data_IF_832370188772
#
_entry.id   IF_832370188772
#
_cell.length_a   1.000
_cell.length_b   1.000
_cell.length_c   1.000
_cell.angle_alpha   90.00
_cell.angle_beta   90.00
_cell.angle_gamma   90.00
#
_symmetry.space_group_name_H-M   'P 1'
#
loop_
_entity.id
_entity.type
_entity.pdbx_description
1 polymer ?
#
# COMPACT_ATOMS: atom_id res chain seq x y z
N UNK A 1 -7.60 -7.18 -7.58
CA UNK A 1 -8.61 -7.96 -6.35
C UNK A 1 -8.76 -6.43 -5.51
N UNK A 2 -9.90 -6.48 -4.97
CA UNK A 2 -10.29 -5.80 -4.20
C UNK A 2 -10.83 -5.56 -2.66
N UNK A 3 -9.49 -5.30 -2.16
CA UNK A 3 -9.42 -5.38 -0.55
C UNK A 3 -10.08 -5.68 0.47
N UNK A 4 -11.21 -4.77 0.21
CA UNK A 4 -12.68 -4.49 1.32
C UNK A 4 -14.14 -5.44 0.79
N UNK A 5 -13.87 -5.87 -0.31
CA UNK A 5 -14.42 -7.05 -0.61
C UNK A 5 -14.44 -8.13 -0.52
N UNK A 6 -13.09 -8.32 -0.46
CA UNK A 6 -12.46 -9.77 -0.55
C UNK A 6 -12.71 -9.87 1.21
N UNK A 7 -13.14 -11.15 1.29
CA UNK A 7 -13.03 -12.05 2.68
C UNK A 7 -12.41 -13.10 2.91
N UNK A 8 -12.26 -13.10 4.10
CA UNK A 8 -11.43 -14.97 4.77
C UNK A 8 -11.65 -14.84 6.01
N UNK A 9 -12.64 -16.11 6.04
CA UNK A 9 -12.61 -17.02 6.91
C UNK A 9 -11.60 -17.33 7.99
N UNK A 10 -10.59 -17.51 7.65
CA UNK A 10 -9.30 -17.81 8.45
C UNK A 10 -8.44 -16.12 8.79
N UNK A 11 -8.71 -15.46 8.31
CA UNK A 11 -8.27 -13.78 8.75
C UNK A 11 -8.63 -13.55 10.43
N UNK A 12 -8.26 -14.77 10.96
CA UNK A 12 -8.66 -13.98 12.81
C UNK A 12 -7.19 -14.55 13.45
N UNK A 13 -6.78 -14.04 15.06
CA UNK A 13 -5.65 -14.04 15.91
C UNK A 13 -5.35 -15.17 15.79
N UNK A 14 -5.92 -15.94 16.22
CA UNK A 14 -5.71 -17.83 16.93
C UNK A 14 -5.32 -18.11 15.17
N UNK A 15 -5.38 -17.84 14.20
CA UNK A 15 -5.13 -18.85 12.86
C UNK A 15 -3.98 -18.11 11.69
N UNK A 16 -3.95 -17.14 12.34
CA UNK A 16 -2.48 -15.89 11.25
C UNK A 16 -1.68 -15.63 12.28
N UNK A 17 -2.10 -15.60 13.88
CA UNK A 17 -1.13 -14.33 14.75
C UNK A 17 -2.07 -13.20 14.73
N UNK A 18 -1.48 -12.35 16.04
CA UNK A 18 -2.18 -11.19 16.74
C UNK A 18 -1.47 -10.25 15.42
N UNK A 19 -0.16 -10.23 14.69
CA UNK A 19 0.13 -9.32 14.37
C UNK A 19 -0.28 -9.14 13.30
N UNK A 20 -0.50 -9.95 12.17
CA UNK A 20 -0.86 -10.34 11.05
C UNK A 20 -2.66 -10.07 11.09
N UNK A 21 -3.32 -9.99 11.76
CA UNK A 21 -4.56 -9.70 12.51
C UNK A 21 -4.23 -8.64 12.62
N UNK A 22 -4.13 -7.57 13.04
CA UNK A 22 -3.99 -6.44 13.38
C UNK A 22 -3.62 -5.19 11.99
N UNK A 23 -2.16 -5.66 11.48
CA UNK A 23 -1.59 -4.87 10.45
C UNK A 23 -2.75 -5.13 9.28
N UNK A 24 -3.68 -6.66 9.23
CA UNK A 24 -4.46 -5.86 7.49
C UNK A 24 -5.88 -5.51 8.09
N UNK A 25 -6.34 -5.59 9.68
CA UNK A 25 -7.36 -4.49 9.93
C UNK A 25 -6.85 -3.02 10.02
N UNK A 26 -5.39 -2.51 10.67
CA UNK A 26 -5.34 -1.39 10.19
C UNK A 26 -5.42 -0.87 8.67
N UNK A 27 -5.29 -1.66 7.66
CA UNK A 27 -4.62 -1.47 6.43
C UNK A 27 -5.92 -1.41 5.62
N UNK A 28 -7.62 -2.75 6.53
CA UNK A 28 -8.83 -2.20 5.76
C UNK A 28 -9.48 -0.69 6.23
N UNK A 29 -9.02 -0.26 7.52
CA UNK A 29 -9.44 1.00 7.90
C UNK A 29 -8.72 2.17 7.30
N UNK A 30 -7.92 2.04 7.15
CA UNK A 30 -7.22 3.09 5.97
C UNK A 30 -8.16 3.08 4.60
N UNK A 31 -8.04 2.17 4.07
CA UNK A 31 -8.94 2.06 2.76
C UNK A 31 -10.41 2.38 2.97
N UNK A 32 -10.92 1.97 4.02
CA UNK A 32 -12.23 2.09 4.24
C UNK A 32 -12.60 3.91 4.23
N UNK A 33 -11.51 4.36 5.21
CA UNK A 33 -11.64 6.02 5.15
C UNK A 33 -11.10 6.70 3.68
N UNK A 34 -10.77 5.98 3.13
CA UNK A 34 -10.39 6.63 1.70
C UNK A 34 -11.29 6.59 1.08
N UNK A 35 -12.05 5.71 1.29
CA UNK A 35 -13.19 5.47 0.35
C UNK A 35 -14.43 6.36 0.54
N UNK A 36 -14.42 6.62 1.71
CA UNK A 36 -15.38 7.89 2.49
C UNK A 36 -14.82 8.63 2.02
N UNK A 37 -13.94 9.63 1.60
CA UNK A 37 -13.06 10.76 1.36
C UNK A 37 -13.19 11.23 0.00
N UNK A 38 -13.38 10.15 -0.85
CA UNK A 38 -13.32 9.85 -2.43
C UNK A 38 -14.48 10.62 -2.98
N UNK A 39 -15.55 10.22 -2.60
CA UNK A 39 -16.76 11.47 -2.74
C UNK A 39 -16.58 13.01 -2.53
N UNK A 40 -15.99 13.01 -1.29
CA UNK A 40 -15.87 14.76 -1.08
C UNK A 40 -14.56 15.40 -1.88
N UNK A 41 -13.53 14.41 -1.93
CA UNK A 41 -12.43 14.88 -3.54
C UNK A 41 -13.13 14.79 -4.62
N UNK A 42 -14.06 13.77 -4.94
CA UNK A 42 -14.47 14.03 -6.38
C UNK A 42 -15.16 15.57 -6.57
N UNK A 43 -15.87 16.23 -5.30
CA UNK A 43 -17.11 17.24 -5.76
C UNK A 43 -16.14 18.30 -5.38
N UNK A 44 -15.28 18.70 -4.04
CA UNK A 44 -14.97 19.50 -3.16
C UNK A 44 -13.16 19.78 -4.37
N UNK A 45 -12.76 18.45 -4.52
CA UNK A 45 -11.10 18.72 -4.44
C UNK A 45 -10.51 17.76 -2.94
N UNK A 46 -8.85 17.79 -3.66
CA UNK A 46 -8.07 17.45 -2.31
C UNK A 46 -7.54 18.32 -1.60
N UNK A 47 -7.86 19.96 -1.77
CA UNK A 47 -7.32 21.09 -1.02
C UNK A 47 -8.33 21.47 0.29
N UNK A 48 -9.43 21.16 0.21
CA UNK A 48 -10.59 20.95 1.38
C UNK A 48 -10.71 20.02 2.27
N UNK A 49 -9.75 19.08 2.12
CA UNK A 49 -9.75 18.21 3.14
C UNK A 49 -8.71 18.65 4.78
N UNK A 50 -9.20 17.74 5.91
CA UNK A 50 -8.06 18.48 6.92
C UNK A 50 -6.90 17.76 6.19
N UNK A 51 -5.66 18.17 6.65
CA UNK A 51 -3.73 18.02 6.81
C UNK A 51 -4.19 16.14 7.34
N UNK A 52 -4.99 15.59 8.22
CA UNK A 52 -5.11 14.66 8.66
C UNK A 52 -5.52 13.68 7.72
N UNK A 53 -6.58 13.89 6.82
CA UNK A 53 -6.95 13.23 5.80
C UNK A 53 -6.20 13.59 4.86
N UNK A 54 -5.91 14.30 4.33
CA UNK A 54 -5.05 14.20 3.59
C UNK A 54 -3.54 13.23 3.35
N UNK A 55 -3.51 12.92 5.18
CA UNK A 55 -2.61 11.73 4.97
C UNK A 55 -2.88 10.71 5.24
N UNK A 56 -4.18 10.41 5.39
CA UNK A 56 -5.23 9.62 5.12
C UNK A 56 -5.16 8.74 3.72
N UNK A 57 -5.09 9.90 3.19
CA UNK A 57 -5.32 9.19 1.31
C UNK A 57 -4.05 9.35 0.98
N UNK A 58 -3.01 9.76 1.04
CA UNK A 58 -1.58 9.66 0.87
C UNK A 58 -1.29 7.82 1.06
N UNK A 59 -1.39 8.11 2.52
CA UNK A 59 -1.14 6.45 2.45
C UNK A 59 -1.73 5.50 2.14
N UNK A 60 -3.19 5.79 2.04
CA UNK A 60 -4.45 4.53 1.14
C UNK A 60 -3.87 4.47 -0.27
N UNK A 61 -3.27 5.94 -0.82
CA UNK A 61 -2.87 5.52 -2.27
C UNK A 61 -1.74 4.92 -2.19
N UNK A 62 -0.92 5.33 -1.27
CA UNK A 62 0.49 4.17 -1.07
C UNK A 62 0.11 2.32 -1.01
N UNK A 63 -0.63 2.29 -0.12
CA UNK A 63 -1.28 1.09 0.28
C UNK A 63 -1.88 0.45 -1.16
N UNK A 64 -2.83 0.80 -1.84
CA UNK A 64 -3.32 0.15 -3.07
C UNK A 64 -2.12 0.19 -4.00
N UNK A 65 -1.25 1.14 -4.03
CA UNK A 65 -0.26 1.05 -5.45
C UNK A 65 0.74 -0.31 -4.69
N UNK A 66 1.14 -0.51 -3.54
CA UNK A 66 1.92 -1.46 -3.13
C UNK A 66 1.30 -3.08 -3.52
N UNK A 67 -0.03 -2.86 -3.21
CA UNK A 67 -0.83 -4.37 -3.45
C UNK A 67 -0.34 -5.10 -4.84
N UNK A 68 0.12 -4.09 -5.61
CA UNK A 68 0.18 -4.07 -7.21
C UNK A 68 2.04 -4.88 -7.13
N UNK A 69 2.02 -5.86 -7.77
CA UNK A 69 2.61 -7.20 -7.27
C UNK A 69 3.56 -7.33 -9.10
N UNK A 70 4.85 -7.70 -9.62
CA UNK A 70 5.37 -8.35 -10.68
C UNK A 70 5.36 -9.68 -10.40
N UNK A 71 4.46 -9.97 -11.50
CA UNK A 71 4.65 -12.03 -11.53
C UNK A 71 5.60 -12.28 -12.29
N UNK A 72 6.04 -13.39 -12.01
CA UNK A 72 7.15 -13.95 -13.13
C UNK A 72 6.14 -14.52 -13.99
N UNK A 73 5.40 -14.77 -14.29
CA UNK A 73 4.58 -15.48 -15.60
C UNK A 73 4.04 -14.23 -16.51
N UNK A 74 4.18 -13.20 -15.74
CA UNK A 74 3.76 -11.73 -16.63
C UNK A 74 5.13 -10.74 -16.97
N UNK A 75 6.12 -11.23 -16.76
CA UNK A 75 7.11 -10.75 -17.03
C UNK A 75 7.78 -9.96 -18.54
N UNK A 76 7.10 -11.46 -19.48
CA UNK A 76 7.33 -11.08 -20.69
C UNK A 76 6.10 -9.74 -21.60
N UNK A 77 5.63 -9.32 -20.51
CA UNK A 77 4.06 -8.29 -21.05
C UNK A 77 5.06 -7.49 -20.63
N UNK A 78 5.10 -7.66 -19.05
CA UNK A 78 5.34 -6.42 -17.91
C UNK A 78 7.05 -5.84 -18.33
N UNK A 79 7.69 -6.40 -18.85
CA UNK A 79 8.84 -6.06 -19.17
C UNK A 79 9.66 -5.80 -17.80
N UNK A 80 9.02 -6.96 -16.13
CA UNK A 80 9.83 -6.23 -15.33
C UNK A 80 9.62 -7.50 -14.47
N UNK A 81 10.81 -8.47 -14.10
CA UNK A 81 11.13 -9.30 -13.65
C UNK A 81 10.02 -9.65 -12.09
N UNK A 82 9.43 -10.96 -12.56
CA UNK A 82 8.47 -11.16 -11.35
C UNK A 82 9.41 -11.87 -9.76
N UNK A 83 8.88 -11.21 -9.50
CA UNK A 83 8.66 -11.26 -7.74
C UNK A 83 7.89 -11.69 -6.42
N UNK A 84 8.89 -12.57 -5.55
CA UNK A 84 8.31 -13.86 -4.58
C UNK A 84 8.99 -12.66 -3.23
N UNK A 85 7.00 -12.41 -2.69
CA UNK A 85 7.44 -12.13 -1.12
C UNK A 85 6.93 -12.65 -0.22
N UNK A 86 7.50 -12.92 0.96
CA UNK A 86 7.70 -13.52 1.87
C UNK A 86 6.26 -13.24 2.63
N UNK A 87 5.83 -13.78 3.84
CA UNK A 87 4.92 -13.51 4.64
C UNK A 87 4.95 -12.25 5.36
N UNK A 88 6.11 -12.72 5.97
CA UNK A 88 6.63 -11.63 6.99
C UNK A 88 6.84 -9.91 6.92
N UNK A 89 7.60 -10.24 5.81
CA UNK A 89 8.26 -8.92 4.52
C UNK A 89 6.48 -8.17 4.16
N UNK A 90 5.67 -8.91 3.58
CA UNK A 90 4.36 -8.50 3.59
C UNK A 90 3.73 -8.01 4.71
N UNK A 91 3.98 -8.41 5.87
CA UNK A 91 3.33 -7.74 7.14
C UNK A 91 4.05 -6.65 7.57
N UNK A 92 5.46 -6.74 7.72
CA UNK A 92 6.22 -5.35 8.24
C UNK A 92 6.23 -4.80 7.10
N UNK A 93 6.29 -4.59 5.61
CA UNK A 93 5.54 -3.25 5.18
C UNK A 93 4.74 -2.84 5.49
N UNK A 94 3.62 -3.50 5.23
CA UNK A 94 2.32 -2.45 5.33
C UNK A 94 1.82 -2.24 6.79
N UNK A 95 2.82 -2.92 7.66
CA UNK A 95 2.72 -2.23 9.39
C UNK A 95 3.68 -0.86 9.67
N UNK A 96 4.62 -0.89 8.53
CA UNK A 96 5.80 0.44 8.52
C UNK A 96 4.74 1.70 7.60
N UNK A 97 4.06 0.85 6.20
CA UNK A 97 3.37 1.90 5.88
C UNK A 97 2.11 2.74 6.66
N UNK A 98 1.36 1.87 7.25
CA UNK A 98 0.10 2.07 8.20
C UNK A 98 0.73 2.69 9.51
N UNK A 99 1.90 2.97 9.74
CA UNK A 99 2.52 3.87 10.63
C UNK A 99 3.03 4.75 10.40
N UNK A 100 3.25 5.25 9.05
CA UNK A 100 3.97 6.48 8.74
C UNK A 100 5.28 6.28 8.40
N UNK A 101 6.34 5.48 8.68
CA UNK A 101 7.25 5.38 8.05
C UNK A 101 7.92 5.36 6.90
N UNK A 102 6.74 5.79 5.87
CA UNK A 102 6.99 6.19 4.89
C UNK A 102 6.58 7.10 3.96
N UNK A 103 6.29 8.01 4.33
CA UNK A 103 4.98 9.54 4.30
C UNK A 103 6.28 10.21 3.22
N UNK A 104 7.25 10.52 3.78
CA UNK A 104 8.49 10.63 2.70
C UNK A 104 8.44 10.72 1.27
N UNK A 105 7.90 9.04 0.94
CA UNK A 105 8.43 8.17 -0.34
C UNK A 105 7.11 8.83 -0.89
N UNK A 106 7.72 9.03 -2.43
CA UNK A 106 6.63 9.06 -3.99
C UNK A 106 5.53 8.07 -4.04
N UNK A 107 4.22 8.23 -4.07
CA UNK A 107 3.43 7.21 -4.48
C UNK A 107 3.85 6.36 -5.43
N UNK A 108 4.86 7.18 -6.57
CA UNK A 108 5.19 6.07 -7.45
C UNK A 108 6.62 4.92 -7.10
N UNK A 109 6.74 5.11 -6.26
CA UNK A 109 7.82 4.11 -5.70
C UNK A 109 7.06 2.98 -5.25
N UNK A 110 6.01 2.74 -4.73
CA UNK A 110 5.06 1.63 -4.33
C UNK A 110 4.26 1.12 -5.54
N UNK A 111 4.50 1.31 -6.44
CA UNK A 111 4.06 0.76 -8.05
C UNK A 111 4.72 -0.33 -8.46
N UNK A 112 3.86 -1.83 -8.60
CA UNK A 112 4.70 -2.71 -9.50
C UNK A 112 5.97 -3.30 -8.57
N UNK A 113 6.53 -3.69 -7.23
CA UNK A 113 7.14 -3.84 -6.54
C UNK A 113 7.23 -5.04 -5.73
N UNK A 114 7.77 -5.97 -5.05
CA UNK A 114 7.60 -6.27 -4.32
C UNK A 114 8.06 -6.43 -2.93
N UNK A 115 8.77 -5.89 -1.77
CA UNK A 115 8.81 -5.32 -0.94
C UNK A 115 8.92 -4.42 -0.40
N UNK A 116 9.01 -3.74 0.84
CA UNK A 116 8.78 -2.58 0.81
C UNK A 116 10.48 -2.34 0.99
N UNK A 117 11.71 -2.66 1.14
CA UNK A 117 12.90 -1.90 0.39
C UNK A 117 12.79 -1.92 -0.94
N UNK A 118 12.19 -2.61 -1.79
CA UNK A 118 11.87 -2.22 -3.32
C UNK A 118 11.37 -1.03 -3.33
N UNK A 119 10.35 -0.77 -2.57
CA UNK A 119 9.71 0.56 -2.87
C UNK A 119 10.89 1.56 -2.44
N UNK A 120 11.62 1.58 -1.29
CA UNK A 120 12.68 2.17 -1.12
C UNK A 120 13.51 2.73 -1.96
N UNK A 121 14.16 1.71 -2.55
CA UNK A 121 15.10 1.63 -3.60
C UNK A 121 14.55 2.16 -4.93
N UNK A 122 13.62 2.33 -4.92
CA UNK A 122 12.58 2.45 -6.61
C UNK A 122 12.92 4.04 -6.16
N UNK A 123 12.07 4.62 -4.94
CA UNK A 123 12.01 5.70 -4.46
C UNK A 123 13.45 6.88 -4.30
N UNK A 124 14.92 5.65 -4.22
CA UNK A 124 16.08 6.57 -4.51
C UNK A 124 16.33 6.93 -5.80
N UNK A 125 15.84 5.90 -6.85
CA UNK A 125 16.04 5.74 -8.42
C UNK A 125 15.30 6.98 -8.94
N UNK A 126 13.72 7.33 -8.61
CA UNK A 126 13.11 8.40 -8.93
C UNK A 126 13.92 9.96 -8.54
N UNK A 127 14.27 9.75 -7.51
CA UNK A 127 14.83 11.17 -6.47
C UNK A 127 16.11 11.63 -7.50
N UNK A 128 17.00 10.60 -7.78
CA UNK A 128 18.18 10.78 -8.67
C UNK A 128 18.01 11.04 -10.08
N UNK A 129 16.93 10.70 -10.74
CA UNK A 129 16.79 11.02 -12.26
C UNK A 129 15.81 12.56 -12.25
N UNK A 130 15.37 12.73 -11.17
CA UNK A 130 14.40 14.10 -10.97
C UNK A 130 15.72 15.38 -10.64
N UNK A 131 17.08 14.99 -10.41
CA UNK A 131 17.92 16.19 -10.01
C UNK A 131 19.28 16.19 -11.32
#
# INVERSE_FOLDING_TARGET
VDPLDSTSRVLEPRTVGEEHYAVARSVQEVLQKYKSLQDIIAILGMDELSEEDKLTVSRARKIQRILSQPFHVAEIFTGTPGVFVKVEDTIKGFKAIVAGEYDHLPEAAFYLVGTIEDAVAKAQRLAAEAA
#
